data_IF_153569968085
#
_entry.id   IF_153569968085
#
_cell.length_a   1.000
_cell.length_b   1.000
_cell.length_c   1.000
_cell.angle_alpha   90.00
_cell.angle_beta   90.00
_cell.angle_gamma   90.00
#
_symmetry.space_group_name_H-M   'P 1'
#
loop_
_entity.id
_entity.type
_entity.pdbx_description
1 polymer ?
#
# COMPACT_ATOMS: atom_id res chain seq x y z
N UNK A 1 18.41 -34.29 -23.55
CA UNK A 1 17.98 -34.07 -22.33
C UNK A 1 16.41 -33.58 -22.02
N UNK A 2 15.46 -34.61 -21.84
CA UNK A 2 13.99 -33.97 -22.25
C UNK A 2 13.76 -33.63 -20.65
N UNK A 3 13.42 -31.87 -20.56
CA UNK A 3 12.47 -31.53 -19.39
C UNK A 3 11.53 -32.19 -19.25
N UNK A 4 11.59 -32.73 -18.65
CA UNK A 4 10.00 -33.06 -17.59
C UNK A 4 8.97 -32.09 -17.39
N UNK A 5 8.12 -32.29 -18.24
CA UNK A 5 6.94 -31.20 -18.13
C UNK A 5 6.39 -31.37 -16.62
N UNK A 6 6.51 -30.66 -15.48
CA UNK A 6 6.20 -30.64 -14.13
C UNK A 6 4.58 -29.90 -14.46
N UNK A 7 3.40 -31.31 -14.57
CA UNK A 7 2.12 -31.08 -14.35
C UNK A 7 1.78 -29.93 -13.35
N UNK A 8 1.10 -28.83 -13.63
CA UNK A 8 0.92 -27.83 -13.24
C UNK A 8 -0.40 -28.63 -12.03
N UNK A 9 0.12 -28.38 -11.04
CA UNK A 9 -1.82 -28.59 -9.83
C UNK A 9 -2.78 -28.31 -10.51
N UNK A 10 -3.33 -29.44 -10.83
CA UNK A 10 -4.71 -29.06 -10.91
C UNK A 10 -6.15 -28.63 -9.84
N UNK A 11 -6.36 -27.00 -10.35
CA UNK A 11 -6.99 -26.45 -9.18
C UNK A 11 -8.32 -27.08 -9.58
N UNK A 12 -8.76 -27.37 -7.92
CA UNK A 12 -10.28 -28.42 -7.66
C UNK A 12 -10.97 -27.09 -7.41
N UNK A 13 -12.31 -27.85 -7.64
CA UNK A 13 -14.20 -26.93 -7.42
C UNK A 13 -13.69 -26.29 -6.08
N UNK A 14 -13.23 -26.98 -5.29
CA UNK A 14 -12.86 -25.81 -3.46
C UNK A 14 -12.11 -24.94 -3.22
N UNK A 15 -10.67 -25.61 -4.33
CA UNK A 15 -9.95 -24.24 -4.42
C UNK A 15 -10.19 -22.89 -5.32
N UNK A 16 -11.34 -23.18 -6.32
CA UNK A 16 -11.87 -22.47 -7.26
C UNK A 16 -12.78 -21.46 -6.38
N UNK A 17 -13.90 -21.99 -5.47
CA UNK A 17 -14.55 -21.90 -4.45
C UNK A 17 -13.92 -20.95 -3.31
N UNK A 18 -12.79 -21.62 -2.91
CA UNK A 18 -12.33 -21.21 -1.74
C UNK A 18 -11.58 -19.55 -2.95
N UNK A 19 -10.84 -19.44 -3.34
CA UNK A 19 -10.55 -18.55 -4.14
C UNK A 19 -11.71 -17.41 -4.15
N UNK A 20 -12.62 -17.40 -4.84
CA UNK A 20 -13.41 -16.35 -5.26
C UNK A 20 -13.84 -16.17 -3.68
N UNK A 21 -14.27 -16.94 -2.79
CA UNK A 21 -14.64 -16.69 -1.50
C UNK A 21 -13.66 -15.13 -0.41
N UNK A 22 -12.55 -15.27 -0.78
CA UNK A 22 -11.83 -14.48 -0.26
C UNK A 22 -11.74 -13.36 -1.07
N UNK A 23 -12.35 -12.93 -2.15
CA UNK A 23 -12.66 -11.57 -2.80
C UNK A 23 -14.26 -11.31 -2.33
N UNK A 24 -15.38 -12.44 -2.71
CA UNK A 24 -16.86 -12.14 -2.30
C UNK A 24 -17.59 -11.89 -1.29
N UNK A 25 -16.89 -13.22 -0.15
CA UNK A 25 -17.51 -13.32 0.71
C UNK A 25 -17.80 -12.03 2.04
N UNK A 26 -19.15 -11.63 2.40
CA UNK A 26 -19.51 -10.55 3.26
C UNK A 26 -18.38 -10.89 4.28
N UNK A 27 -17.59 -10.00 5.11
CA UNK A 27 -16.62 -10.34 6.41
C UNK A 27 -18.09 -10.62 7.64
N UNK A 28 -17.62 -11.20 8.31
CA UNK A 28 -18.20 -11.36 9.03
C UNK A 28 -17.59 -11.25 10.94
N UNK A 29 -16.81 -10.48 10.52
CA UNK A 29 -16.24 -9.84 12.06
C UNK A 29 -15.10 -8.64 11.30
N UNK A 30 -14.28 -7.99 12.29
CA UNK A 30 -13.37 -6.90 12.34
C UNK A 30 -12.24 -7.57 11.75
N UNK A 31 -11.24 -8.55 11.82
CA UNK A 31 -10.21 -9.21 11.38
C UNK A 31 -10.82 -9.80 10.19
N UNK A 32 -11.88 -10.39 9.94
CA UNK A 32 -12.46 -10.24 8.28
C UNK A 32 -12.41 -9.28 7.61
N UNK A 33 -12.81 -8.16 7.78
CA UNK A 33 -12.93 -6.75 7.30
C UNK A 33 -11.83 -6.28 6.85
N UNK A 34 -10.52 -6.35 7.74
CA UNK A 34 -9.23 -6.01 7.48
C UNK A 34 -8.81 -6.87 6.44
N UNK A 35 -9.08 -8.15 6.24
CA UNK A 35 -8.28 -8.83 5.43
C UNK A 35 -9.06 -8.98 4.40
N UNK A 36 -9.98 -8.60 3.92
CA UNK A 36 -10.53 -8.34 2.70
C UNK A 36 -10.11 -6.93 2.35
N UNK A 37 -9.60 -5.61 2.76
CA UNK A 37 -9.57 -4.25 2.65
C UNK A 37 -8.74 -4.62 2.33
N UNK A 38 -7.08 -5.53 3.17
CA UNK A 38 -5.51 -5.74 2.77
C UNK A 38 -5.34 -6.41 1.19
N UNK A 39 -6.19 -7.51 1.23
CA UNK A 39 -6.09 -8.33 0.16
C UNK A 39 -6.74 -7.46 -1.39
N UNK A 40 -8.08 -7.04 -1.18
CA UNK A 40 -7.92 -6.20 -2.52
C UNK A 40 -7.29 -5.37 -2.40
N UNK A 41 -6.57 -4.31 -1.66
CA UNK A 41 -5.37 -3.08 -1.81
C UNK A 41 -4.30 -3.91 -3.03
N UNK A 42 -3.72 -4.89 -1.94
CA UNK A 42 -3.00 -5.57 -2.84
C UNK A 42 -2.99 -5.98 -3.72
N UNK A 43 -4.00 -6.73 -4.52
CA UNK A 43 -4.37 -7.13 -5.16
C UNK A 43 -4.46 -6.15 -6.43
N UNK A 44 -4.91 -5.04 -6.78
CA UNK A 44 -4.92 -3.88 -7.00
C UNK A 44 -3.53 -2.95 -7.48
N UNK A 45 -2.48 -2.93 -6.28
CA UNK A 45 -1.26 -2.97 -6.45
C UNK A 45 -0.24 -3.82 -7.04
N UNK A 46 -0.52 -5.29 -7.11
CA UNK A 46 -0.20 -5.82 -8.23
C UNK A 46 -0.47 -5.97 -9.48
N UNK A 47 -2.07 -5.66 -9.54
CA UNK A 47 -2.50 -5.17 -11.16
C UNK A 47 -2.04 -3.84 -11.54
N UNK A 48 -1.98 -3.03 -11.02
CA UNK A 48 -0.97 -1.38 -11.18
C UNK A 48 0.51 -1.60 -11.25
N UNK A 49 1.36 -2.91 -11.09
CA UNK A 49 2.28 -3.19 -11.66
C UNK A 49 2.47 -4.19 -12.48
N UNK A 50 1.69 -5.42 -12.67
CA UNK A 50 2.21 -6.14 -13.81
C UNK A 50 0.56 -6.77 -14.60
N UNK A 51 -0.05 -5.39 -14.75
CA UNK A 51 -1.10 -5.36 -15.77
C UNK A 51 -0.26 -5.04 -16.95
N UNK A 52 -0.92 -5.72 -18.38
CA UNK A 52 -0.74 -5.62 -19.11
C UNK A 52 -0.45 -4.10 -20.15
N UNK A 53 -1.67 -3.26 -19.15
CA UNK A 53 -2.29 -2.33 -19.74
C UNK A 53 -1.34 -1.22 -19.27
N UNK A 54 -0.10 -1.56 -18.30
CA UNK A 54 0.98 -0.74 -18.39
C UNK A 54 0.20 0.51 -16.82
N UNK A 55 -0.71 0.94 -16.28
CA UNK A 55 -1.34 1.27 -15.65
C UNK A 55 -0.37 2.01 -14.88
N UNK A 56 1.17 1.30 -14.39
CA UNK A 56 2.06 1.72 -13.68
C UNK A 56 2.97 2.80 -14.44
N UNK A 57 2.90 3.07 -15.88
CA UNK A 57 3.53 4.09 -16.17
C UNK A 57 3.80 5.48 -15.80
N UNK A 58 2.55 5.72 -15.74
CA UNK A 58 2.55 7.26 -15.67
C UNK A 58 3.05 7.52 -13.96
N UNK A 59 3.78 6.18 -13.46
CA UNK A 59 3.95 6.55 -11.69
C UNK A 59 5.75 6.74 -11.87
N UNK A 60 5.79 5.93 -13.02
CA UNK A 60 7.22 6.25 -13.37
C UNK A 60 7.68 7.18 -14.29
N UNK A 61 6.79 8.21 -14.48
CA UNK A 61 7.47 9.26 -15.85
C UNK A 61 7.46 10.47 -15.02
N UNK A 62 8.32 10.60 -13.45
CA UNK A 62 8.27 11.82 -12.95
C UNK A 62 7.41 12.92 -12.52
N UNK A 63 6.01 12.61 -13.31
CA UNK A 63 5.51 13.58 -13.15
C UNK A 63 3.75 13.02 -12.49
N UNK A 64 4.30 11.75 -11.74
CA UNK A 64 2.89 11.44 -11.18
C UNK A 64 3.48 12.04 -9.51
N UNK A 65 2.01 11.78 -9.28
CA UNK A 65 2.37 12.56 -7.25
C UNK A 65 1.12 11.55 -6.67
N UNK A 66 1.45 11.59 -5.57
CA UNK A 66 1.13 10.63 -4.22
C UNK A 66 -0.67 11.02 -4.23
N UNK A 67 -0.82 11.88 -4.81
CA UNK A 67 -2.34 12.25 -5.20
C UNK A 67 -3.14 11.68 -6.19
N UNK A 68 -1.94 11.39 -7.36
CA UNK A 68 -2.32 9.96 -8.53
C UNK A 68 -2.70 9.06 -8.15
N UNK A 69 -1.68 8.65 -7.07
CA UNK A 69 -1.71 7.04 -6.63
C UNK A 69 -3.17 6.93 -5.64
N UNK A 70 -3.32 8.02 -4.52
CA UNK A 70 -4.69 8.32 -4.08
C UNK A 70 -6.03 7.92 -4.80
N UNK A 71 -6.02 8.72 -5.76
CA UNK A 71 -7.26 9.21 -6.77
C UNK A 71 -7.47 7.33 -7.63
N UNK A 72 -6.09 6.89 -8.14
CA UNK A 72 -6.38 5.71 -8.90
C UNK A 72 -6.86 4.54 -8.03
N UNK A 73 -6.00 4.34 -6.60
CA UNK A 73 -6.57 3.70 -5.66
C UNK A 73 -8.14 3.77 -4.84
N UNK A 74 -8.52 4.90 -4.51
CA UNK A 74 -9.71 5.17 -4.54
C UNK A 74 -10.74 4.93 -5.35
N UNK A 75 -10.68 4.89 -6.55
CA UNK A 75 -11.37 4.56 -7.62
C UNK A 75 -12.21 3.38 -8.01
N UNK A 76 -10.31 2.72 -7.80
CA UNK A 76 -10.25 0.99 -7.92
C UNK A 76 -10.68 0.73 -6.31
N UNK A 77 -10.80 0.92 -5.40
CA UNK A 77 -11.45 0.55 -4.33
C UNK A 77 -13.21 0.44 -4.26
N UNK A 78 -13.35 1.53 -4.70
CA UNK A 78 -15.31 1.69 -4.93
C UNK A 78 -15.68 0.84 -6.29
N UNK A 79 -14.92 0.42 -7.21
CA UNK A 79 -15.41 -0.54 -7.99
C UNK A 79 -15.51 -1.98 -7.11
N UNK A 80 -14.14 -2.50 -6.60
CA UNK A 80 -13.83 -3.86 -6.13
C UNK A 80 -14.95 -4.27 -4.93
N UNK A 81 -15.05 -2.92 -4.06
CA UNK A 81 -15.66 -3.31 -2.57
C UNK A 81 -17.04 -3.21 -2.25
N UNK A 82 -17.68 -1.73 -3.35
CA UNK A 82 -18.82 -1.28 -3.60
C UNK A 82 -20.07 -2.10 -2.68
N UNK A 83 -19.89 -3.36 -2.60
CA UNK A 83 -20.93 -4.24 -1.74
C UNK A 83 -20.36 -4.19 -0.30
N UNK A 84 -19.22 -4.21 0.21
CA UNK A 84 -18.58 -4.16 1.49
C UNK A 84 -18.51 -2.72 2.27
N UNK A 85 -18.37 -1.91 1.78
CA UNK A 85 -17.64 -0.94 2.26
C UNK A 85 -18.02 0.30 1.35
N UNK A 86 -17.47 1.63 1.89
CA UNK A 86 -17.44 2.97 1.03
C UNK A 86 -16.51 3.44 1.25
N UNK A 87 -15.75 4.30 0.39
CA UNK A 87 -14.61 4.85 0.54
C UNK A 87 -14.48 6.25 0.30
N UNK A 88 -14.16 7.39 1.15
CA UNK A 88 -14.20 8.71 1.49
C UNK A 88 -12.79 9.29 1.12
N UNK A 89 -12.72 10.19 0.32
CA UNK A 89 -11.07 10.84 -0.10
C UNK A 89 -11.34 12.37 0.88
N UNK A 90 -10.29 12.88 1.42
CA UNK A 90 -9.99 13.88 2.01
C UNK A 90 -10.44 14.88 0.86
N UNK A 91 -10.36 15.38 -0.18
CA UNK A 91 -10.73 16.45 -0.99
C UNK A 91 -12.26 16.53 -1.27
N UNK A 92 -13.07 15.52 -0.77
CA UNK A 92 -14.78 16.13 -0.70
C UNK A 92 -14.58 16.86 0.70
N UNK A 93 -13.93 16.70 1.57
CA UNK A 93 -14.45 17.03 3.08
C UNK A 93 -13.24 18.10 3.60
N UNK A 94 -12.53 18.27 3.27
CA UNK A 94 -11.06 19.81 3.53
C UNK A 94 -11.30 20.14 5.08
N UNK A 95 -10.51 19.27 5.58
CA UNK A 95 -9.67 20.28 7.26
C UNK A 95 -8.70 19.10 7.61
N UNK A 96 -7.52 19.49 7.35
CA UNK A 96 -5.99 18.93 7.30
C UNK A 96 -5.36 18.59 8.54
N UNK A 97 -6.15 17.30 8.80
CA UNK A 97 -5.90 16.12 9.80
C UNK A 97 -6.73 14.97 9.06
N UNK A 98 -7.01 14.59 8.23
CA UNK A 98 -7.44 13.20 7.79
C UNK A 98 -6.86 12.22 6.59
N UNK A 99 -6.94 11.42 7.04
CA UNK A 99 -6.10 10.21 6.04
C UNK A 99 -6.70 10.27 4.98
N UNK A 100 -5.43 9.79 3.95
CA UNK A 100 -5.51 9.50 2.40
C UNK A 100 -7.01 9.02 1.80
N UNK A 101 -7.52 7.84 2.77
CA UNK A 101 -8.55 7.14 2.41
C UNK A 101 -9.06 7.03 3.80
N UNK A 102 -10.53 7.05 3.69
CA UNK A 102 -11.52 6.35 4.77
C UNK A 102 -11.91 5.28 4.14
N UNK A 103 -12.11 3.82 4.25
CA UNK A 103 -12.88 2.90 4.05
C UNK A 103 -13.57 2.12 5.54
N UNK A 104 -15.05 2.69 5.33
CA UNK A 104 -15.76 2.75 5.91
C UNK A 104 -16.49 1.51 5.72
N UNK A 105 -16.86 0.82 6.54
CA UNK A 105 -17.92 -0.91 6.32
C UNK A 105 -19.36 -0.49 6.33
N UNK A 106 -20.11 -1.18 5.60
CA UNK A 106 -21.13 -1.09 5.64
C UNK A 106 -21.97 -1.54 6.68
N UNK A 107 -21.33 -2.33 7.54
CA UNK A 107 -21.93 -3.23 8.48
C UNK A 107 -20.95 -1.95 9.71
N UNK A 108 -21.84 -1.01 10.64
CA UNK A 108 -21.33 -0.12 11.09
C UNK A 108 -20.64 -1.13 12.55
N UNK A 109 -21.12 -2.30 12.68
CA UNK A 109 -20.24 -2.63 13.36
C UNK A 109 -18.51 -3.07 13.34
N UNK A 110 -17.95 -3.30 12.33
CA UNK A 110 -16.98 -3.63 11.78
C UNK A 110 -16.36 -1.98 11.55
N UNK A 111 -16.33 -1.03 11.53
CA UNK A 111 -16.19 0.60 12.05
C UNK A 111 -15.44 0.68 11.02
N UNK A 112 -14.21 1.41 10.50
CA UNK A 112 -13.02 2.22 9.75
C UNK A 112 -12.25 1.36 9.49
N UNK A 113 -11.36 1.83 8.57
CA UNK A 113 -10.02 1.82 8.42
C UNK A 113 -9.12 3.18 7.41
N UNK A 114 -8.43 3.06 8.50
CA UNK A 114 -7.34 4.24 7.53
C UNK A 114 -6.26 4.40 6.81
N UNK A 115 -6.43 4.54 5.38
CA UNK A 115 -5.16 4.65 4.78
C UNK A 115 -4.35 5.50 4.33
N UNK A 116 -2.94 5.74 4.51
CA UNK A 116 -1.85 6.55 4.58
C UNK A 116 -1.37 6.22 3.27
N UNK A 117 -1.09 6.95 2.25
CA UNK A 117 -0.27 6.74 1.00
C UNK A 117 0.97 7.72 0.97
N UNK A 118 2.16 7.18 0.62
CA UNK A 118 3.28 7.62 -0.09
C UNK A 118 3.94 7.52 -0.69
N UNK A 119 4.21 7.65 -1.84
CA UNK A 119 5.49 8.05 -2.87
C UNK A 119 6.78 7.88 -2.33
N UNK A 120 7.46 7.14 -1.96
CA UNK A 120 8.42 7.03 -0.97
C UNK A 120 9.10 7.76 -1.78
N UNK A 121 9.32 7.42 -3.04
CA UNK A 121 11.07 7.90 -3.49
C UNK A 121 10.86 9.22 -3.86
N UNK A 122 9.59 10.38 -4.25
CA UNK A 122 9.01 11.44 -3.85
C UNK A 122 10.45 12.39 -3.21
N UNK A 123 10.76 13.27 -3.91
CA UNK A 123 11.91 14.63 -3.40
C UNK A 123 12.00 14.96 -1.98
N UNK A 124 10.83 15.25 -1.87
CA UNK A 124 10.40 16.17 -0.47
C UNK A 124 9.81 14.90 1.10
N UNK A 125 9.98 13.87 0.22
CA UNK A 125 10.28 12.49 1.87
C UNK A 125 11.52 12.45 1.71
N UNK A 126 11.98 12.37 3.24
CA UNK A 126 13.09 11.60 4.16
C UNK A 126 12.79 10.78 4.65
N UNK A 127 14.19 10.02 4.69
CA UNK A 127 13.70 8.63 5.33
C UNK A 127 13.16 8.42 6.78
N UNK A 128 13.95 9.35 7.40
CA UNK A 128 13.28 9.26 8.58
C UNK A 128 11.21 9.54 8.95
N UNK A 129 11.42 11.15 7.82
CA UNK A 129 10.16 11.63 7.75
C UNK A 129 9.25 9.87 7.85
N UNK A 130 9.21 9.48 6.88
CA UNK A 130 8.69 8.05 6.31
C UNK A 130 8.20 7.68 7.54
N UNK A 131 9.64 7.02 7.83
CA UNK A 131 8.75 6.01 9.45
C UNK A 131 8.72 6.55 10.10
N UNK A 132 8.82 7.77 10.90
CA UNK A 132 8.36 8.48 11.69
C UNK A 132 6.20 9.12 11.51
N UNK A 133 5.80 8.87 10.12
CA UNK A 133 4.57 9.60 9.61
C UNK A 133 3.54 8.45 10.24
N UNK A 134 4.06 6.81 10.32
CA UNK A 134 3.37 5.86 11.17
C UNK A 134 2.72 6.15 12.29
N UNK A 135 3.45 6.78 13.36
CA UNK A 135 2.97 6.94 14.03
C UNK A 135 2.37 8.69 14.42
N UNK A 136 2.76 9.67 13.50
CA UNK A 136 2.38 11.00 13.78
C UNK A 136 0.96 10.94 13.10
N UNK A 137 0.84 10.44 12.11
CA UNK A 137 -0.13 10.67 11.18
C UNK A 137 -1.25 9.28 11.93
N UNK A 138 -0.99 7.82 11.42
CA UNK A 138 -1.74 7.30 11.70
C UNK A 138 -1.98 6.58 13.10
N UNK A 139 -0.84 6.50 13.73
CA UNK A 139 -0.93 6.20 15.26
C UNK A 139 -2.51 7.34 16.31
N UNK A 140 -0.94 8.50 16.33
CA UNK A 140 -1.73 9.93 17.48
C UNK A 140 -2.65 10.75 15.87
N UNK A 141 -3.00 10.54 15.21
CA UNK A 141 -4.36 11.65 14.54
C UNK A 141 -5.80 10.33 14.05
N UNK A 142 -5.19 9.12 13.14
CA UNK A 142 -6.61 8.53 12.66
C UNK A 142 -7.32 7.17 13.53
N UNK A 143 -6.33 6.76 14.57
CA UNK A 143 -6.25 5.49 14.59
C UNK A 143 -7.60 5.85 16.31
N UNK A 144 -7.28 7.78 16.78
CA UNK A 144 -8.34 7.97 17.74
C UNK A 144 -9.72 8.04 17.69
N UNK A 145 -10.08 8.34 15.95
CA UNK A 145 -11.52 8.14 15.74
C UNK A 145 -11.94 7.13 16.27
N UNK A 146 -13.55 7.35 16.23
CA UNK A 146 -14.66 6.46 16.71
C UNK A 146 -14.89 5.06 15.87
N UNK A 147 -14.77 4.01 16.13
CA UNK A 147 -15.02 2.85 14.79
C UNK A 147 -13.25 2.47 14.33
N UNK A 148 -12.28 3.52 14.50
CA UNK A 148 -11.11 3.20 13.86
C UNK A 148 -10.53 2.30 14.10
N UNK A 149 -10.29 1.07 13.62
CA UNK A 149 -9.83 -0.26 14.00
C UNK A 149 -8.26 -0.54 13.60
N UNK A 150 -7.74 -0.17 12.10
CA UNK A 150 -7.11 -0.40 11.48
C UNK A 150 -6.31 1.17 10.70
N UNK A 151 -4.95 0.97 10.97
CA UNK A 151 -4.14 1.93 10.16
C UNK A 151 -3.27 1.01 8.90
N UNK A 152 -3.79 1.26 7.94
CA UNK A 152 -2.17 1.25 6.56
C UNK A 152 -1.57 2.46 6.38
N UNK A 153 -0.43 1.71 6.04
CA UNK A 153 0.53 2.90 5.94
C UNK A 153 0.80 1.96 4.57
N UNK A 154 0.36 2.69 3.19
CA UNK A 154 1.29 2.02 1.91
C UNK A 154 2.16 3.08 1.37
N UNK A 155 3.20 2.11 1.43
CA UNK A 155 4.35 2.80 0.55
C UNK A 155 4.38 2.49 -0.92
N UNK A 156 4.54 3.24 -1.76
CA UNK A 156 4.78 2.96 -2.97
C UNK A 156 6.18 3.46 -3.37
N UNK A 157 7.05 2.72 -4.39
CA UNK A 157 8.29 2.96 -5.10
C UNK A 157 8.08 3.16 -6.46
N UNK A 158 8.51 4.75 -7.28
CA UNK A 158 8.09 4.72 -8.73
C UNK A 158 10.03 5.21 -9.15
N UNK A 159 10.54 4.78 -8.27
CA UNK A 159 12.15 5.23 -8.34
C UNK A 159 12.89 4.44 -9.96
N UNK A 160 13.34 4.86 -10.73
CA UNK A 160 13.59 4.61 -12.27
C UNK A 160 14.75 3.63 -11.34
N UNK A 161 15.06 2.29 -12.64
CA UNK A 161 15.52 1.53 -11.95
C UNK A 161 15.80 0.87 -10.90
N UNK A 162 15.72 -0.63 -9.88
CA UNK A 162 16.45 -0.87 -9.00
C UNK A 162 17.66 -0.60 -8.82
N UNK A 163 18.68 -0.51 -9.90
CA UNK A 163 20.28 -0.46 -9.93
C UNK A 163 20.18 1.39 -10.84
N UNK A 164 21.39 1.88 -9.78
CA UNK A 164 21.66 3.14 -10.73
C UNK A 164 22.17 2.87 -12.27
N UNK A 165 21.28 3.55 -12.73
CA UNK A 165 22.38 3.51 -14.22
C UNK A 165 22.85 4.58 -14.55
N UNK A 166 24.42 4.63 -15.20
CA UNK A 166 25.49 5.35 -15.68
C UNK A 166 25.56 5.66 -16.71
N UNK A 167 25.44 6.80 -17.54
CA UNK A 167 26.21 6.47 -18.95
C UNK A 167 27.68 6.95 -18.72
N UNK A 168 27.90 5.41 -19.72
CA UNK A 168 29.41 5.34 -19.98
C UNK A 168 30.14 6.32 -20.56
N UNK A 169 30.04 6.65 -21.02
CA UNK A 169 30.62 7.90 -21.86
C UNK A 169 30.95 9.60 -20.96
N UNK A 170 29.76 9.92 -20.00
CA UNK A 170 29.92 10.88 -19.48
C UNK A 170 30.11 10.73 -18.07
N UNK A 171 29.84 9.63 -17.69
CA UNK A 171 29.66 9.53 -16.02
C UNK A 171 28.60 9.48 -14.82
N UNK A 172 27.99 10.43 -15.95
CA UNK A 172 26.27 10.73 -15.73
C UNK A 172 25.72 10.12 -14.95
N UNK A 173 24.72 10.23 -13.99
CA UNK A 173 23.46 9.41 -13.96
C UNK A 173 22.47 9.66 -14.64
N UNK A 174 21.74 8.53 -15.02
CA UNK A 174 21.00 8.45 -16.35
C UNK A 174 19.95 8.70 -15.22
N UNK A 175 19.44 7.18 -14.85
CA UNK A 175 18.18 6.72 -13.48
C UNK A 175 18.97 6.42 -12.25
N UNK A 176 18.07 6.76 -11.31
CA UNK A 176 18.31 6.57 -9.79
C UNK A 176 17.76 5.46 -8.88
N UNK A 177 18.17 4.27 -8.52
CA UNK A 177 18.15 3.63 -8.07
C UNK A 177 17.06 4.19 -6.48
N UNK A 178 15.99 3.79 -6.02
CA UNK A 178 15.90 4.22 -4.76
C UNK A 178 16.94 4.07 -3.77
N UNK A 179 16.96 5.67 -2.98
CA UNK A 179 18.05 5.65 -1.88
C UNK A 179 17.39 6.71 -0.78
N UNK A 180 17.10 6.38 0.57
CA UNK A 180 16.73 7.06 1.61
C UNK A 180 17.52 7.40 3.06
N UNK A 181 18.02 8.19 3.51
CA UNK A 181 18.69 8.25 4.50
C UNK A 181 17.80 7.81 5.96
N UNK A 182 18.04 7.02 6.47
CA UNK A 182 17.21 6.82 8.29
C UNK A 182 18.67 6.75 9.09
N UNK A 183 18.23 7.45 10.20
CA UNK A 183 19.18 7.25 11.16
C UNK A 183 20.74 7.61 10.44
N UNK A 184 20.97 8.54 9.62
CA UNK A 184 22.98 8.82 9.00
C UNK A 184 22.91 7.53 7.58
N UNK A 185 21.90 6.43 7.71
CA UNK A 185 22.40 5.16 6.86
C UNK A 185 21.84 5.37 5.33
N UNK A 186 22.19 4.82 4.62
CA UNK A 186 21.11 4.78 3.72
C UNK A 186 20.61 3.68 3.74
N UNK A 187 19.75 3.21 3.12
CA UNK A 187 18.37 1.97 2.82
C UNK A 187 18.12 2.22 1.17
N UNK A 188 17.63 0.80 0.74
CA UNK A 188 17.36 0.59 -0.44
C UNK A 188 15.72 0.65 -0.25
N UNK A 189 14.66 0.34 -0.92
CA UNK A 189 12.89 0.01 -0.73
C UNK A 189 13.06 -0.71 0.55
N UNK A 190 13.25 -1.69 0.18
CA UNK A 190 13.41 -3.17 1.12
C UNK A 190 13.74 -2.57 2.48
N UNK A 191 15.06 -2.12 2.64
CA UNK A 191 15.91 -1.84 3.81
C UNK A 191 14.50 -0.55 4.54
N UNK A 192 14.13 0.41 3.83
CA UNK A 192 12.54 1.53 4.03
C UNK A 192 11.25 0.14 4.90
N UNK A 193 11.25 -0.24 4.29
CA UNK A 193 10.11 -1.39 4.29
C UNK A 193 10.56 -2.05 5.59
N UNK A 194 11.25 -2.47 6.11
CA UNK A 194 11.89 -3.21 7.02
C UNK A 194 11.71 -2.50 8.49
N UNK A 195 12.19 -1.01 8.09
CA UNK A 195 11.96 0.00 9.43
C UNK A 195 10.70 0.54 9.43
N UNK A 196 9.84 0.70 8.64
CA UNK A 196 8.64 0.78 8.81
C UNK A 196 7.71 -0.19 9.65
N UNK A 197 8.10 -1.51 8.86
CA UNK A 197 7.28 -2.73 9.26
C UNK A 197 7.49 -2.77 11.11
N UNK A 198 9.00 -2.40 11.37
CA UNK A 198 9.52 -2.40 12.87
C UNK A 198 8.53 -1.58 13.80
N UNK A 199 8.69 -0.25 12.85
CA UNK A 199 8.08 1.03 13.57
C UNK A 199 6.50 0.52 13.32
N UNK A 200 5.62 0.43 12.66
CA UNK A 200 4.39 -0.32 12.92
C UNK A 200 3.72 -1.32 13.77
N UNK A 201 4.82 -2.19 13.69
CA UNK A 201 4.70 -3.30 15.39
C UNK A 201 4.92 -2.75 16.85
N UNK A 202 6.02 -1.97 16.27
CA UNK A 202 5.90 -1.02 17.96
C UNK A 202 5.10 -0.10 18.52
N UNK A 203 4.30 0.64 16.98
CA UNK A 203 2.95 1.21 17.48
C UNK A 203 2.08 0.57 18.07
N UNK A 204 1.64 -0.62 17.15
CA UNK A 204 0.33 -1.55 17.47
C UNK A 204 0.90 -1.94 18.37
N UNK A 205 1.78 -2.47 19.08
CA UNK A 205 1.94 -2.67 20.75
C UNK A 205 1.35 -1.58 21.77
N UNK A 206 1.41 -0.60 21.36
CA UNK A 206 1.32 0.48 22.39
C UNK A 206 -0.28 0.75 21.71
N UNK A 207 -0.97 0.82 20.73
CA UNK A 207 -2.65 0.81 20.53
C UNK A 207 -3.63 -0.17 21.24
N UNK A 208 -3.95 0.11 22.25
CA UNK A 208 -5.25 -0.62 23.09
C UNK A 208 -5.95 -1.39 21.89
N UNK A 209 -6.51 -2.58 22.61
CA UNK A 209 -8.14 -3.40 21.47
C UNK A 209 -7.39 -3.87 20.57
N UNK A 210 -8.25 -3.76 19.78
CA UNK A 210 -8.32 -4.28 18.18
C UNK A 210 -7.49 -3.97 16.97
N UNK A 211 -7.21 -2.84 17.63
CA UNK A 211 -6.35 -1.47 16.79
C UNK A 211 -5.02 -2.34 16.45
N UNK A 212 -4.43 -2.14 14.75
CA UNK A 212 -3.23 -2.55 14.89
C UNK A 212 -3.16 -1.36 13.47
N UNK A 213 -1.81 -1.42 13.15
CA UNK A 213 -1.29 -0.60 11.97
C UNK A 213 -0.13 -1.67 11.32
N UNK A 214 -0.25 -1.64 10.25
CA UNK A 214 0.36 -2.20 8.93
C UNK A 214 0.71 -1.78 7.79
N UNK A 215 1.92 -2.52 7.42
CA UNK A 215 2.64 -1.57 6.26
C UNK A 215 1.74 -2.38 4.57
N UNK A 216 1.55 -1.72 3.53
CA UNK A 216 1.44 -2.41 2.67
C UNK A 216 2.38 -1.52 1.49
N UNK A 217 3.16 -2.33 0.45
CA UNK A 217 4.10 -1.84 -0.16
C UNK A 217 3.78 -2.38 -1.54
N UNK A 218 4.03 -1.19 -2.47
CA UNK A 218 4.41 -1.72 -4.03
C UNK A 218 5.69 -1.15 -4.80
N UNK A 219 6.42 -2.00 -5.30
CA UNK A 219 7.99 -1.46 -6.22
C UNK A 219 7.46 -1.27 -7.62
N UNK A 220 6.91 -0.11 -7.78
CA UNK A 220 6.63 0.00 -9.40
C UNK A 220 7.90 0.11 -10.42
N UNK A 221 9.26 0.21 -9.69
CA UNK A 221 10.70 0.29 -10.35
C UNK A 221 10.91 0.14 -11.65
N UNK A 222 10.36 -1.46 -11.99
CA UNK A 222 10.60 -2.06 -13.19
C UNK A 222 9.53 -2.87 -13.62
N UNK A 223 9.57 -3.27 -14.89
CA UNK A 223 8.69 -4.46 -14.74
C UNK A 223 8.94 -5.68 -15.24
#
# INVERSE_FOLDING_TARGET
>A
MVRASVRRPTLTIADALSFVNLFTKAPASVPEFRALVKRQIVALLEKLHHSDDDESFVFRDDRATEDDLRNWLSARMREIGSSHYEVIREQEVAVENRPDLRVHSRNPEFGLISVEIKLADADHWNGNTLVNKIETQLANQYMHENGSHTGFYLLANAAKPLKKEIDSKTGKVKRRAFAKKVAGKNVNFAGLLTLCDARAAAVTAGLGGNKLIDVIAVDLSER
#
